data_IF_203264053060
#
_entry.id   IF_203264053060
#
_cell.length_a   1.000
_cell.length_b   1.000
_cell.length_c   1.000
_cell.angle_alpha   90.00
_cell.angle_beta   90.00
_cell.angle_gamma   90.00
#
_symmetry.space_group_name_H-M   'P 1'
#
loop_
_entity.id
_entity.type
_entity.pdbx_description
1 polymer ?
#
# COMPACT_ATOMS: atom_id res chain seq x y z
N UNK A 1 53.42 -78.51 6.01
CA UNK A 1 52.23 -78.46 5.08
C UNK A 1 51.15 -78.27 5.95
N UNK A 2 50.44 -77.18 5.61
CA UNK A 2 48.66 -76.68 5.97
C UNK A 2 48.54 -76.50 7.31
N UNK A 3 48.45 -75.73 7.90
CA UNK A 3 47.15 -74.52 8.36
C UNK A 3 46.34 -74.90 9.02
N UNK A 4 45.60 -74.30 10.19
CA UNK A 4 45.72 -74.57 11.15
C UNK A 4 43.96 -74.27 12.18
N UNK A 5 43.92 -74.73 13.43
CA UNK A 5 43.33 -73.98 14.17
C UNK A 5 41.80 -73.56 14.13
N UNK A 6 41.41 -74.25 14.99
CA UNK A 6 40.57 -74.25 16.03
C UNK A 6 40.23 -72.85 16.94
N UNK A 7 39.19 -72.81 17.55
CA UNK A 7 38.45 -71.92 18.57
C UNK A 7 37.10 -70.86 18.12
N UNK A 8 36.20 -71.37 18.68
CA UNK A 8 35.49 -70.51 19.69
C UNK A 8 35.77 -69.41 19.72
N UNK A 9 34.12 -68.23 20.09
CA UNK A 9 33.48 -67.97 21.11
C UNK A 9 32.03 -67.26 21.05
N UNK A 10 31.14 -67.47 21.85
CA UNK A 10 30.09 -67.12 22.05
C UNK A 10 30.12 -65.23 22.01
N UNK A 11 28.91 -64.45 21.15
CA UNK A 11 28.98 -63.19 21.45
C UNK A 11 27.39 -62.83 21.56
N UNK A 12 27.46 -62.34 23.39
CA UNK A 12 26.36 -61.75 23.34
C UNK A 12 26.28 -60.28 22.82
N UNK A 13 24.83 -60.27 21.67
CA UNK A 13 24.47 -58.98 21.13
C UNK A 13 24.14 -58.12 22.06
N UNK A 14 24.54 -57.00 22.48
CA UNK A 14 23.70 -55.85 23.31
C UNK A 14 23.11 -55.15 22.17
N UNK A 15 21.89 -54.96 22.04
CA UNK A 15 21.12 -53.89 21.37
C UNK A 15 20.53 -52.54 21.73
N UNK A 16 22.05 -52.01 21.38
CA UNK A 16 22.09 -50.37 21.24
C UNK A 16 20.90 -49.83 20.68
N UNK A 17 19.27 -49.55 21.02
CA UNK A 17 18.17 -48.72 21.09
C UNK A 17 18.62 -47.66 20.91
N UNK A 18 19.31 -46.60 20.07
CA UNK A 18 19.60 -45.19 20.14
C UNK A 18 17.95 -44.60 20.03
N UNK A 19 17.47 -43.25 20.86
CA UNK A 19 16.41 -42.33 20.82
C UNK A 19 16.55 -41.44 19.37
N UNK A 20 16.10 -42.33 18.63
CA UNK A 20 15.85 -41.38 17.06
C UNK A 20 15.13 -40.25 18.27
N UNK A 21 15.73 -38.77 18.59
CA UNK A 21 14.93 -37.60 18.67
C UNK A 21 14.75 -37.39 17.50
N UNK A 22 13.31 -37.80 16.95
CA UNK A 22 12.86 -36.47 16.08
C UNK A 22 12.41 -35.46 16.09
N UNK A 23 13.76 -34.28 15.72
CA UNK A 23 13.11 -32.76 16.05
C UNK A 23 11.72 -32.66 15.03
N UNK A 24 10.88 -32.60 15.48
CA UNK A 24 9.17 -31.45 14.76
C UNK A 24 10.27 -30.58 14.98
N UNK A 25 10.32 -30.22 13.47
CA UNK A 25 10.54 -28.85 12.74
C UNK A 25 9.74 -28.15 13.15
N UNK A 26 9.40 -27.25 14.15
CA UNK A 26 8.46 -26.25 14.22
C UNK A 26 8.68 -25.44 12.91
N UNK A 27 7.35 -25.21 12.53
CA UNK A 27 6.87 -24.78 10.79
C UNK A 27 7.21 -23.26 11.58
N UNK A 28 8.31 -22.76 10.74
CA UNK A 28 8.15 -21.18 10.60
C UNK A 28 6.77 -20.09 11.04
N UNK A 29 6.60 -19.70 12.10
CA UNK A 29 5.96 -18.48 12.28
C UNK A 29 5.39 -17.87 10.97
N UNK A 30 4.30 -17.51 10.28
CA UNK A 30 4.12 -17.22 9.07
C UNK A 30 4.57 -15.56 9.03
N UNK A 31 5.19 -14.95 8.08
CA UNK A 31 5.74 -13.39 7.99
C UNK A 31 4.42 -12.99 7.74
N UNK A 32 4.85 -11.80 8.68
CA UNK A 32 3.06 -10.77 8.70
C UNK A 32 3.77 -9.65 8.29
N UNK A 33 5.35 -9.45 7.79
CA UNK A 33 5.88 -8.30 7.31
C UNK A 33 6.22 -8.44 5.55
N UNK A 34 5.54 -8.64 4.42
CA UNK A 34 5.68 -9.75 3.79
C UNK A 34 5.24 -8.44 2.85
N UNK A 35 6.31 -8.25 1.65
CA UNK A 35 6.58 -7.08 0.58
C UNK A 35 4.82 -7.32 -0.36
N UNK A 36 4.49 -6.27 -0.61
CA UNK A 36 3.17 -6.97 -1.72
C UNK A 36 2.15 -7.13 -0.77
N UNK A 37 2.09 -7.11 0.53
CA UNK A 37 0.77 -7.79 1.27
C UNK A 37 0.04 -6.49 1.90
N UNK A 38 -1.54 -6.27 2.29
CA UNK A 38 -1.56 -5.31 2.84
C UNK A 38 -1.17 -4.77 4.49
N UNK A 39 -1.33 -3.57 4.90
CA UNK A 39 -0.85 -3.09 6.16
C UNK A 39 -2.16 -1.85 6.54
N UNK A 40 -2.31 -1.39 7.38
CA UNK A 40 -3.36 -0.20 8.08
C UNK A 40 -2.70 0.88 9.50
N UNK A 41 -2.79 1.69 8.91
CA UNK A 41 -2.47 2.67 10.34
C UNK A 41 -3.87 2.72 10.97
N UNK A 42 -4.41 2.52 11.85
CA UNK A 42 -5.29 2.78 12.43
C UNK A 42 -5.02 4.78 12.80
N UNK A 43 -6.70 5.21 12.82
CA UNK A 43 -6.48 6.70 13.43
C UNK A 43 -6.17 7.04 14.79
N UNK A 44 -5.91 7.68 15.40
CA UNK A 44 -5.78 8.45 16.48
C UNK A 44 -7.42 9.28 17.01
N UNK A 45 -8.01 8.45 17.95
CA UNK A 45 -9.70 8.85 18.22
C UNK A 45 -10.37 9.18 17.07
N UNK A 46 -10.27 8.26 16.21
CA UNK A 46 -11.73 8.09 14.66
C UNK A 46 -13.15 8.45 15.44
N UNK A 47 -13.36 9.51 14.09
CA UNK A 47 -14.73 10.21 14.66
C UNK A 47 -15.88 9.11 14.73
N UNK A 48 -16.98 8.93 15.85
CA UNK A 48 -17.91 7.75 15.68
C UNK A 48 -19.19 8.02 14.28
N UNK A 49 -18.56 9.06 13.31
CA UNK A 49 -19.77 9.19 12.54
C UNK A 49 -18.66 10.09 11.20
N UNK A 50 -19.18 9.31 10.13
CA UNK A 50 -18.50 10.31 8.87
C UNK A 50 -20.12 10.65 7.94
N UNK A 51 -19.91 11.68 7.54
CA UNK A 51 -20.51 12.88 6.43
C UNK A 51 -20.55 11.61 4.87
N UNK A 52 -22.37 11.33 4.61
CA UNK A 52 -22.44 10.48 3.36
C UNK A 52 -21.98 11.64 2.23
N UNK A 53 -21.98 11.49 0.50
CA UNK A 53 -21.88 11.93 -0.30
C UNK A 53 -23.14 12.71 -0.26
N UNK A 54 -23.78 12.84 0.45
CA UNK A 54 -25.25 13.71 0.15
C UNK A 54 -25.89 14.26 1.33
N UNK A 55 -24.30 14.31 2.09
CA UNK A 55 -25.16 15.66 3.82
C UNK A 55 -25.53 14.77 4.87
N UNK A 56 -25.60 13.52 5.25
CA UNK A 56 -26.62 13.03 5.85
C UNK A 56 -25.15 12.18 6.81
N UNK A 57 -25.14 12.36 8.00
CA UNK A 57 -24.29 11.18 9.13
C UNK A 57 -24.45 10.08 9.48
N UNK A 58 -23.50 9.49 9.33
CA UNK A 58 -23.99 7.85 9.59
C UNK A 58 -22.69 7.64 10.41
N UNK A 59 -23.15 6.53 11.93
CA UNK A 59 -22.21 5.82 12.41
C UNK A 59 -21.26 4.95 12.18
N UNK A 60 -20.06 4.85 11.89
CA UNK A 60 -19.56 3.91 11.18
C UNK A 60 -18.10 3.50 12.33
N UNK A 61 -17.75 1.85 11.66
CA UNK A 61 -16.71 1.82 12.60
C UNK A 61 -15.19 2.43 12.70
N UNK A 62 -14.38 2.24 13.60
CA UNK A 62 -13.14 3.04 13.79
C UNK A 62 -12.52 2.79 12.29
N UNK A 63 -12.42 1.78 11.91
CA UNK A 63 -11.77 0.93 10.63
C UNK A 63 -12.01 1.80 9.61
N UNK A 64 -12.93 2.48 9.43
CA UNK A 64 -13.23 3.56 8.63
C UNK A 64 -12.58 4.71 7.85
N UNK A 65 -11.73 4.71 9.07
CA UNK A 65 -10.73 5.76 8.85
C UNK A 65 -9.18 5.66 8.79
N UNK A 66 -9.08 3.71 9.10
CA UNK A 66 -7.60 3.27 8.66
C UNK A 66 -7.08 3.41 7.54
N UNK A 67 -5.82 3.81 7.60
CA UNK A 67 -4.58 4.13 6.48
C UNK A 67 -4.68 2.82 5.46
N UNK A 68 -5.21 2.81 4.63
CA UNK A 68 -4.52 1.23 3.41
C UNK A 68 -4.01 1.67 2.57
N UNK A 69 -2.38 0.55 2.57
CA UNK A 69 -1.45 0.49 2.18
C UNK A 69 -1.00 -0.49 1.59
N UNK A 70 0.21 -0.77 0.98
CA UNK A 70 0.74 -2.26 0.86
C UNK A 70 1.97 -2.07 1.26
N UNK A 71 2.64 -3.14 1.52
CA UNK A 71 4.09 -3.26 2.26
C UNK A 71 5.09 -3.49 1.77
N UNK A 72 5.98 -2.47 1.30
CA UNK A 72 7.45 -2.33 1.23
C UNK A 72 8.36 -3.63 0.87
N UNK A 73 9.59 -3.80 0.61
CA UNK A 73 10.86 -4.39 1.31
C UNK A 73 10.95 -4.59 2.73
N UNK A 74 11.25 -5.40 2.67
CA UNK A 74 11.57 -5.60 4.43
C UNK A 74 12.86 -6.11 4.94
N UNK A 75 14.03 -5.42 5.96
CA UNK A 75 15.31 -6.54 6.66
C UNK A 75 15.75 -5.70 7.40
N UNK A 76 17.11 -5.64 7.77
CA UNK A 76 17.77 -5.56 8.79
C UNK A 76 18.65 -3.79 7.84
N UNK A 77 18.90 -3.13 8.97
CA UNK A 77 19.57 -1.93 8.86
C UNK A 77 20.56 -1.69 9.92
N UNK A 78 21.77 -1.67 9.65
CA UNK A 78 23.25 -1.92 9.97
C UNK A 78 23.15 0.07 10.96
N UNK A 79 22.54 0.00 11.90
CA UNK A 79 22.75 1.59 13.00
C UNK A 79 23.54 1.65 14.02
N UNK A 80 24.02 2.68 14.33
CA UNK A 80 25.17 3.03 15.60
C UNK A 80 24.58 2.26 16.86
N UNK A 81 23.46 2.13 16.77
CA UNK A 81 22.78 1.48 18.17
C UNK A 81 22.17 0.27 17.98
N UNK A 82 23.09 -0.45 16.81
CA UNK A 82 22.60 -1.79 16.54
C UNK A 82 22.18 -2.42 15.57
N UNK A 83 21.76 -3.43 15.11
CA UNK A 83 20.77 -3.96 13.86
C UNK A 83 19.82 -3.28 14.38
N UNK A 84 18.63 -2.90 13.33
CA UNK A 84 17.46 -2.77 13.42
C UNK A 84 16.19 -3.22 12.34
N UNK A 85 15.45 -4.14 12.38
CA UNK A 85 14.03 -4.79 11.60
C UNK A 85 13.33 -3.55 11.11
N UNK A 86 13.18 -3.64 9.65
CA UNK A 86 12.44 -2.33 9.07
C UNK A 86 12.13 -2.83 7.64
N UNK A 87 10.93 -2.22 7.86
CA UNK A 87 9.57 -1.97 6.40
C UNK A 87 9.75 -1.11 5.52
N UNK A 88 10.36 -0.55 4.55
CA UNK A 88 9.97 0.63 3.81
C UNK A 88 8.86 0.57 3.02
N UNK A 89 8.23 1.99 3.31
CA UNK A 89 7.11 2.04 2.64
C UNK A 89 6.66 3.66 2.26
N UNK A 90 5.97 4.02 2.06
CA UNK A 90 5.51 5.46 1.22
C UNK A 90 5.19 6.26 2.63
N UNK A 91 5.63 6.93 2.20
CA UNK A 91 5.16 7.84 3.59
C UNK A 91 4.04 8.72 4.08
N UNK A 92 3.20 9.17 2.97
CA UNK A 92 1.29 9.26 3.01
C UNK A 92 0.84 7.91 3.80
N UNK A 93 1.53 6.95 3.41
CA UNK A 93 0.66 6.40 4.62
C UNK A 93 0.70 6.24 5.57
N UNK A 94 1.95 6.97 6.66
CA UNK A 94 2.28 6.78 8.40
C UNK A 94 1.85 8.34 8.39
N UNK A 95 1.62 9.24 7.61
CA UNK A 95 1.91 10.81 7.95
C UNK A 95 0.12 11.16 7.72
N UNK A 96 -0.14 12.64 8.38
CA UNK A 96 -1.49 12.93 8.06
C UNK A 96 -1.82 13.41 6.52
N UNK A 97 -2.74 12.81 6.43
CA UNK A 97 -3.24 13.39 4.98
C UNK A 97 -4.40 14.58 5.58
N UNK A 98 -4.65 15.49 4.34
CA UNK A 98 -5.30 16.30 4.91
C UNK A 98 -6.88 16.12 4.52
N UNK A 99 -7.86 17.07 5.78
CA UNK A 99 -9.25 15.94 6.01
C UNK A 99 -9.16 15.05 6.33
N UNK A 100 -8.27 13.79 6.54
CA UNK A 100 -8.12 12.56 7.75
C UNK A 100 -7.81 12.83 8.98
N UNK A 101 -8.40 12.14 9.76
CA UNK A 101 -7.73 11.87 11.68
C UNK A 101 -6.15 11.61 11.34
N UNK A 102 -5.75 11.98 12.67
CA UNK A 102 -4.44 12.03 12.58
C UNK A 102 -4.26 10.35 12.83
N UNK A 103 -3.08 10.17 11.82
CA UNK A 103 -2.81 8.28 12.04
C UNK A 103 -1.78 7.82 13.23
N UNK A 104 -1.82 7.04 14.11
CA UNK A 104 -1.31 6.62 15.35
C UNK A 104 0.10 6.00 14.32
N UNK A 105 1.33 5.84 15.30
CA UNK A 105 2.66 5.58 15.39
C UNK A 105 2.49 3.68 14.89
N UNK A 106 1.01 3.24 15.61
CA UNK A 106 1.12 2.03 14.96
C UNK A 106 0.79 1.25 13.87
N UNK A 107 1.30 0.24 13.48
CA UNK A 107 1.12 -0.20 12.02
C UNK A 107 1.05 -1.71 12.40
N UNK A 108 -0.71 -2.08 11.77
CA UNK A 108 -1.03 -3.42 11.54
C UNK A 108 -1.24 -4.20 10.52
N UNK A 109 -1.80 -5.19 10.35
CA UNK A 109 -1.73 -6.05 8.83
C UNK A 109 -3.00 -6.78 9.43
N UNK A 110 -3.85 -6.83 8.21
CA UNK A 110 -4.87 -7.70 8.48
C UNK A 110 -4.87 -8.99 8.38
N UNK A 111 -5.39 -9.81 9.22
CA UNK A 111 -5.42 -11.63 9.34
C UNK A 111 -7.33 -11.95 9.61
N UNK A 112 -7.49 -12.33 8.86
CA UNK A 112 -8.45 -13.14 9.61
C UNK A 112 -9.58 -11.38 9.36
N UNK A 113 -10.56 -11.89 10.23
CA UNK A 113 -11.35 -10.51 10.96
C UNK A 113 -10.83 -9.54 11.64
N UNK A 114 -9.64 -9.79 12.44
CA UNK A 114 -8.77 -8.91 13.06
C UNK A 114 -7.99 -8.07 12.24
N UNK A 115 -6.69 -7.37 12.84
CA UNK A 115 -5.39 -6.66 12.81
C UNK A 115 -4.64 -7.12 13.86
N UNK A 116 -3.27 -7.50 13.41
CA UNK A 116 -2.23 -8.12 14.34
C UNK A 116 -1.60 -6.91 13.77
N UNK A 117 -0.71 -6.78 15.05
CA UNK A 117 0.30 -5.42 15.10
C UNK A 117 1.36 -6.21 14.48
N UNK A 118 2.52 -5.25 13.59
CA UNK A 118 3.69 -5.62 12.83
C UNK A 118 5.05 -4.77 13.57
N UNK A 119 4.52 -3.58 14.12
CA UNK A 119 5.35 -2.65 14.41
C UNK A 119 5.05 -1.06 14.55
N UNK A 120 5.67 -0.14 14.26
CA UNK A 120 5.59 1.58 14.63
C UNK A 120 6.11 2.18 13.55
N UNK A 121 5.68 3.09 13.53
CA UNK A 121 6.32 4.31 12.24
C UNK A 121 7.87 4.77 12.97
N UNK A 122 8.87 4.13 12.13
CA UNK A 122 9.87 4.82 12.34
C UNK A 122 10.33 6.40 11.38
N UNK A 123 11.38 6.57 10.95
CA UNK A 123 11.64 7.69 10.68
C UNK A 123 11.19 7.55 9.16
N UNK A 124 10.85 9.18 8.84
CA UNK A 124 10.13 9.06 7.25
C UNK A 124 10.29 10.74 6.87
N UNK A 125 10.27 10.97 5.47
CA UNK A 125 10.53 11.89 4.99
C UNK A 125 9.41 12.95 5.24
N UNK A 126 8.60 13.12 6.28
CA UNK A 126 7.95 13.99 6.59
C UNK A 126 6.02 14.03 5.61
N UNK A 127 5.41 14.46 6.05
CA UNK A 127 4.10 14.84 5.51
C UNK A 127 4.49 15.50 3.92
N UNK A 128 3.77 14.55 3.01
CA UNK A 128 3.77 15.08 1.36
C UNK A 128 2.72 16.59 1.39
N UNK A 129 3.62 17.15 0.74
CA UNK A 129 2.54 18.74 0.13
C UNK A 129 1.75 18.13 -0.97
N UNK A 130 0.64 17.80 -0.50
CA UNK A 130 -0.43 17.43 -2.01
C UNK A 130 0.19 16.59 -2.57
N UNK A 131 -0.07 15.17 -1.95
CA UNK A 131 -0.01 13.86 -2.83
C UNK A 131 -1.03 13.70 -4.06
N UNK A 132 -0.90 14.06 -4.86
CA UNK A 132 -1.66 13.74 -6.28
C UNK A 132 -2.35 15.05 -6.79
N UNK A 133 -1.92 16.05 -6.29
CA UNK A 133 -2.48 17.57 -6.79
C UNK A 133 -1.94 17.83 -7.90
N UNK A 134 -2.43 17.41 -9.29
CA UNK A 134 -2.21 18.20 -10.33
C UNK A 134 -1.66 19.69 -10.51
N UNK A 135 -1.91 20.57 -9.59
CA UNK A 135 -1.56 21.89 -9.62
C UNK A 135 -0.33 21.75 -8.96
N UNK A 136 0.29 21.35 -8.60
CA UNK A 136 2.06 21.52 -8.12
C UNK A 136 2.90 20.62 -8.68
N UNK A 137 2.51 19.98 -10.32
CA UNK A 137 3.11 19.19 -11.21
C UNK A 137 4.80 18.69 -11.18
N UNK A 138 5.47 19.59 -10.52
CA UNK A 138 6.79 19.25 -10.13
C UNK A 138 6.79 19.22 -8.71
N UNK A 139 6.44 19.65 -7.55
CA UNK A 139 6.22 19.04 -6.36
C UNK A 139 6.44 16.97 -6.37
N UNK A 140 4.60 17.08 -6.98
CA UNK A 140 4.52 15.40 -7.65
C UNK A 140 5.43 14.50 -8.12
N UNK A 141 5.98 15.01 -8.73
CA UNK A 141 6.74 14.06 -9.44
C UNK A 141 8.19 14.13 -8.43
N UNK A 142 8.97 15.12 -7.50
CA UNK A 142 10.37 15.16 -7.22
C UNK A 142 10.22 15.22 -5.60
N UNK A 143 9.14 15.16 -5.09
CA UNK A 143 8.92 15.18 -3.56
C UNK A 143 8.92 13.71 -2.91
N UNK A 144 10.20 13.57 -2.46
CA UNK A 144 10.28 12.58 -1.22
C UNK A 144 9.04 11.47 -0.47
N UNK A 145 8.51 10.60 -0.69
CA UNK A 145 7.75 10.09 -0.08
C UNK A 145 8.09 8.32 0.49
N UNK A 146 9.31 8.66 1.10
CA UNK A 146 9.38 7.24 2.03
C UNK A 146 9.39 7.20 3.73
N UNK A 147 8.71 6.28 3.80
CA UNK A 147 8.73 5.90 5.48
C UNK A 147 9.24 4.25 5.83
N UNK A 148 9.97 4.33 6.75
CA UNK A 148 10.29 2.97 7.61
C UNK A 148 9.09 3.09 9.18
N UNK A 149 8.95 1.25 8.84
CA UNK A 149 8.02 0.97 9.84
C UNK A 149 9.52 0.02 10.30
N UNK A 150 9.70 0.45 11.70
CA UNK A 150 10.33 -0.26 12.86
C UNK A 150 9.41 -2.09 12.88
N UNK A 151 9.89 -2.72 12.93
CA UNK A 151 9.57 -4.15 12.72
C UNK A 151 9.63 -4.76 14.25
N UNK A 152 8.40 -5.36 14.81
CA UNK A 152 8.33 -5.49 16.77
C UNK A 152 9.40 -6.94 16.04
N UNK A 153 9.96 -7.56 16.95
CA UNK A 153 10.90 -8.55 17.33
C UNK A 153 9.72 -9.31 17.09
N UNK A 154 8.64 -9.80 17.97
CA UNK A 154 7.83 -10.87 17.33
C UNK A 154 7.15 -11.11 16.20
N UNK A 155 7.52 -10.19 15.06
CA UNK A 155 6.68 -10.68 13.79
C UNK A 155 7.62 -10.87 12.59
N UNK A 156 7.62 -12.12 12.25
CA UNK A 156 8.52 -12.78 11.15
C UNK A 156 8.24 -11.54 9.86
N UNK A 157 9.27 -11.34 9.20
CA UNK A 157 9.46 -10.84 8.09
C UNK A 157 9.99 -11.70 6.64
N UNK A 158 9.37 -11.38 5.41
CA UNK A 158 10.26 -12.05 4.54
C UNK A 158 10.87 -11.76 3.25
N UNK A 159 11.39 -11.98 2.51
CA UNK A 159 11.67 -10.76 1.32
C UNK A 159 11.14 -11.47 0.06
N UNK A 160 10.30 -12.50 0.21
CA UNK A 160 9.51 -13.31 -0.92
C UNK A 160 8.18 -12.15 -0.99
N UNK A 161 8.36 -11.77 -2.26
CA UNK A 161 7.10 -10.24 -2.92
C UNK A 161 5.87 -11.24 -3.47
N UNK A 162 4.74 -11.01 -2.96
CA UNK A 162 3.52 -11.47 -3.19
C UNK A 162 2.46 -10.30 -3.14
N UNK A 163 1.67 -10.15 -4.23
CA UNK A 163 0.00 -9.86 -4.03
C UNK A 163 -1.24 -10.37 -4.18
N UNK A 164 -2.34 -9.79 -3.67
CA UNK A 164 -3.17 -10.36 -4.11
C UNK A 164 -4.22 -8.90 -4.51
N UNK A 165 -4.74 -8.43 -5.50
CA UNK A 165 -5.54 -7.55 -5.73
C UNK A 165 -7.19 -7.81 -4.26
N UNK A 166 -7.68 -6.45 -5.06
CA UNK A 166 -8.98 -6.44 -3.67
C UNK A 166 -9.78 -7.42 -3.40
N UNK A 167 -10.17 -8.46 -4.91
CA UNK A 167 -10.43 -9.33 -5.10
C UNK A 167 -10.61 -10.76 -4.44
N UNK A 168 -8.93 -10.94 -4.11
CA UNK A 168 -7.82 -11.80 -4.03
C UNK A 168 -7.34 -12.47 -5.20
N UNK A 169 -7.54 -12.15 -6.18
CA UNK A 169 -6.72 -12.64 -7.47
C UNK A 169 -5.47 -12.63 -7.45
N UNK A 170 -4.87 -12.98 -7.90
CA UNK A 170 -2.90 -13.68 -8.05
C UNK A 170 -2.69 -13.73 -9.31
N UNK A 171 -1.34 -12.21 -9.71
CA UNK A 171 -0.82 -12.35 -10.66
C UNK A 171 0.29 -12.73 -10.82
N UNK A 172 0.65 -14.04 -10.84
CA UNK A 172 2.26 -14.98 -11.20
C UNK A 172 2.61 -15.48 -10.24
N UNK A 173 4.09 -16.24 -9.75
CA UNK A 173 4.18 -16.91 -8.76
C UNK A 173 4.99 -15.73 -7.92
N UNK A 174 5.34 -15.95 -6.19
CA UNK A 174 6.11 -15.38 -5.24
C UNK A 174 7.39 -14.70 -5.64
N UNK A 175 8.05 -13.76 -5.80
CA UNK A 175 8.92 -13.49 -6.36
C UNK A 175 10.28 -13.32 -5.13
N UNK A 176 11.02 -14.03 -5.32
CA UNK A 176 12.34 -13.47 -4.26
C UNK A 176 13.16 -12.48 -4.44
N UNK A 177 12.59 -10.94 -3.71
CA UNK A 177 13.90 -10.17 -3.56
C UNK A 177 15.32 -10.48 -3.29
N UNK A 178 15.99 -9.60 -3.79
CA UNK A 178 17.47 -10.21 -3.85
C UNK A 178 18.53 -8.64 -3.06
N UNK A 179 18.04 -8.05 -3.47
CA UNK A 179 18.99 -6.72 -2.98
C UNK A 179 17.95 -5.23 -3.46
N UNK A 180 18.59 -4.05 -2.69
CA UNK A 180 18.15 -2.86 -3.58
C UNK A 180 19.08 -2.14 -4.87
N UNK A 181 18.20 -2.15 -5.73
CA UNK A 181 19.10 -1.63 -6.62
C UNK A 181 19.48 -0.39 -6.74
N UNK A 182 20.98 -0.42 -6.47
CA UNK A 182 21.63 1.30 -5.85
C UNK A 182 21.97 1.77 -6.73
N UNK A 183 21.48 2.80 -7.15
CA UNK A 183 21.88 3.98 -8.60
C UNK A 183 22.69 4.57 -8.06
N UNK A 184 23.81 5.35 -8.61
CA UNK A 184 24.32 6.90 -7.81
C UNK A 184 23.07 7.63 -8.24
N UNK A 185 23.25 8.12 -6.98
CA UNK A 185 22.44 9.73 -6.40
C UNK A 185 22.41 10.85 -7.22
N UNK A 186 21.43 11.19 -7.98
CA UNK A 186 21.55 12.28 -8.48
C UNK A 186 21.31 13.46 -7.62
N UNK A 187 21.49 14.87 -8.38
CA UNK A 187 21.65 16.19 -7.54
C UNK A 187 19.95 16.49 -7.72
N UNK A 188 19.50 17.46 -6.55
CA UNK A 188 18.46 17.87 -6.90
C UNK A 188 18.68 18.58 -8.54
N UNK A 189 17.06 18.19 -8.77
CA UNK A 189 16.45 18.66 -10.54
C UNK A 189 17.35 17.66 -11.15
N UNK A 190 18.11 16.56 -10.67
CA UNK A 190 19.36 16.16 -12.09
C UNK A 190 18.43 15.11 -12.48
N UNK A 191 18.19 14.50 -13.77
CA UNK A 191 17.26 12.81 -14.15
C UNK A 191 17.97 12.41 -15.20
N UNK A 192 18.35 11.19 -15.01
CA UNK A 192 18.56 9.95 -15.93
C UNK A 192 17.69 9.35 -16.32
N UNK A 193 18.32 8.88 -17.68
CA UNK A 193 17.74 7.89 -18.70
C UNK A 193 18.31 6.72 -18.23
N UNK A 194 19.01 6.57 -17.85
CA UNK A 194 20.25 4.84 -17.46
C UNK A 194 19.12 4.10 -16.97
N UNK A 195 18.25 4.21 -16.88
CA UNK A 195 17.24 3.01 -16.71
C UNK A 195 16.39 2.68 -17.73
N UNK A 196 16.24 3.68 -18.79
CA UNK A 196 15.35 3.96 -19.58
C UNK A 196 14.81 2.13 -19.94
N UNK A 197 14.04 1.77 -20.14
CA UNK A 197 13.29 0.31 -20.99
C UNK A 197 13.45 -0.63 -19.86
N UNK A 198 14.50 -0.44 -18.80
CA UNK A 198 14.47 -1.74 -17.81
C UNK A 198 13.30 -2.16 -17.21
N UNK A 199 12.79 -3.36 -17.12
CA UNK A 199 11.52 -4.09 -16.85
C UNK A 199 10.91 -2.80 -14.83
N UNK A 200 10.17 -3.38 -14.68
CA UNK A 200 9.58 -2.16 -13.26
C UNK A 200 8.25 -3.70 -13.44
N UNK A 201 7.87 -4.30 -12.03
CA UNK A 201 6.92 -4.65 -11.32
C UNK A 201 6.75 -4.11 -10.04
N UNK A 202 5.76 -3.98 -9.63
CA UNK A 202 4.72 -3.84 -8.47
C UNK A 202 3.85 -4.77 -7.89
N UNK A 203 4.24 -4.69 -6.97
CA UNK A 203 3.11 -5.57 -6.09
C UNK A 203 2.62 -4.45 -4.64
N UNK A 204 1.00 -5.12 -5.03
CA UNK A 204 0.35 -4.10 -4.13
C UNK A 204 -1.34 -4.73 -3.80
N UNK A 205 -1.55 -4.40 -2.53
CA UNK A 205 -2.91 -4.57 -2.07
C UNK A 205 -4.33 -4.47 -2.69
N UNK A 206 -4.50 -3.34 -3.63
CA UNK A 206 -5.73 -3.40 -4.36
C UNK A 206 -5.38 -3.62 -5.65
N UNK A 207 -4.75 -3.41 -6.75
CA UNK A 207 -4.68 -4.23 -8.30
C UNK A 207 -3.64 -5.07 -8.02
N UNK A 208 -2.99 -5.92 -7.40
CA UNK A 208 -2.08 -6.85 -7.31
C UNK A 208 -0.88 -7.18 -7.94
N UNK A 209 -0.17 -7.50 -8.32
CA UNK A 209 0.54 -7.62 -9.46
C UNK A 209 0.93 -6.57 -10.71
N UNK A 210 1.17 -6.06 -11.33
CA UNK A 210 1.70 -5.30 -12.48
C UNK A 210 3.12 -5.07 -12.71
N UNK A 211 3.32 -5.34 -14.30
CA UNK A 211 4.90 -4.83 -14.83
C UNK A 211 4.09 -3.91 -15.66
N UNK A 212 5.76 -3.06 -16.15
CA UNK A 212 5.60 -2.13 -16.82
C UNK A 212 7.36 -1.62 -17.22
N UNK A 213 7.23 -0.29 -17.84
CA UNK A 213 8.72 -0.33 -18.26
C UNK A 213 9.30 0.80 -17.57
N UNK A 214 10.65 1.42 -16.92
CA UNK A 214 11.12 2.44 -16.52
C UNK A 214 11.66 3.47 -17.70
N UNK A 215 11.23 4.56 -17.59
CA UNK A 215 11.25 5.48 -18.77
C UNK A 215 12.41 6.72 -18.32
N UNK A 216 12.66 6.81 -16.77
CA UNK A 216 13.63 7.80 -16.60
C UNK A 216 13.79 7.67 -14.43
N UNK A 217 14.88 8.48 -13.87
CA UNK A 217 15.11 8.25 -12.86
C UNK A 217 15.73 9.88 -12.16
N UNK A 218 14.77 10.38 -11.24
CA UNK A 218 15.33 11.73 -10.70
C UNK A 218 16.10 11.04 -9.54
N UNK A 219 16.28 12.42 -9.15
CA UNK A 219 17.06 11.86 -7.43
C UNK A 219 15.98 11.03 -6.28
N UNK A 220 14.87 10.96 -6.07
CA UNK A 220 14.58 10.56 -4.97
C UNK A 220 13.10 9.33 -6.04
N UNK A 221 12.96 9.81 -7.19
CA UNK A 221 11.99 8.86 -8.11
C UNK A 221 12.50 8.35 -9.38
N UNK A 222 11.64 7.47 -9.57
CA UNK A 222 11.56 6.67 -10.55
C UNK A 222 10.43 6.26 -11.51
N UNK A 223 10.62 6.98 -12.17
CA UNK A 223 9.14 6.78 -13.37
C UNK A 223 9.07 5.72 -14.15
N UNK A 224 8.14 5.54 -14.28
CA UNK A 224 7.59 4.16 -15.23
C UNK A 224 5.93 4.46 -16.07
N UNK A 225 6.00 3.52 -16.85
CA UNK A 225 4.37 3.32 -17.89
C UNK A 225 4.69 2.20 -17.91
N UNK A 226 3.16 1.71 -18.08
CA UNK A 226 2.12 0.60 -18.30
C UNK A 226 2.31 -0.85 -16.94
N UNK A 227 2.57 0.51 -15.53
CA UNK A 227 2.32 -0.09 -14.05
C UNK A 227 0.97 0.16 -13.77
N UNK A 228 0.10 -0.62 -13.41
CA UNK A 228 -1.41 -0.67 -12.86
C UNK A 228 -1.12 0.03 -11.53
N UNK A 229 -1.82 1.16 -10.92
CA UNK A 229 -1.61 1.38 -9.50
C UNK A 229 -2.89 1.93 -9.34
N UNK A 230 -3.79 1.38 -7.85
CA UNK A 230 -4.55 2.44 -7.39
C UNK A 230 -4.52 2.57 -5.92
N UNK A 231 -5.42 3.86 -5.38
CA UNK A 231 -5.04 3.80 -3.80
C UNK A 231 -5.23 2.29 -3.09
N UNK A 232 -4.36 2.34 -2.31
CA UNK A 232 -4.10 1.11 -1.27
C UNK A 232 -3.04 0.10 -1.93
N UNK A 233 -2.55 0.48 -3.08
CA UNK A 233 -0.82 0.04 -3.78
C UNK A 233 0.05 0.71 -3.18
N UNK A 234 -0.06 2.33 -2.80
CA UNK A 234 1.27 2.69 -2.04
C UNK A 234 2.03 2.01 -0.91
N UNK A 235 3.27 2.72 -1.21
CA UNK A 235 4.35 1.70 0.09
C UNK A 235 4.48 0.34 -0.23
N UNK A 236 3.92 -0.51 -1.89
CA UNK A 236 4.14 -1.64 -2.07
C UNK A 236 5.22 -1.47 -2.97
N UNK A 237 5.66 -2.38 -2.29
CA UNK A 237 7.64 -3.21 -3.54
C UNK A 237 7.46 -3.02 -4.89
N UNK A 238 8.49 -2.22 -5.01
CA UNK A 238 8.58 -2.10 -6.99
C UNK A 238 10.20 -3.11 -6.99
N UNK A 239 10.34 -3.94 -8.23
CA UNK A 239 11.19 -4.98 -8.30
C UNK A 239 11.67 -5.08 -9.26
N UNK A 240 12.63 -5.58 -10.13
CA UNK A 240 12.97 -6.09 -11.57
C UNK A 240 12.49 -7.44 -11.47
N UNK A 241 11.76 -7.92 -12.41
CA UNK A 241 11.29 -9.49 -12.14
C UNK A 241 12.18 -10.25 -13.06
N UNK A 242 13.10 -9.56 -13.07
CA UNK A 242 14.42 -10.59 -13.86
C UNK A 242 15.20 -11.18 -12.54
N UNK A 243 15.88 -10.33 -12.19
CA UNK A 243 16.72 -10.67 -10.63
C UNK A 243 16.02 -10.31 -9.26
N UNK A 244 14.95 -9.46 -9.69
CA UNK A 244 14.50 -9.14 -7.86
C UNK A 244 14.54 -8.33 -7.48
N UNK A 245 15.94 -7.80 -7.61
CA UNK A 245 16.65 -6.65 -7.41
C UNK A 245 15.48 -5.40 -6.80
N UNK A 246 15.15 -4.80 -5.70
CA UNK A 246 14.68 -3.68 -5.35
C UNK A 246 14.43 -2.29 -5.86
N UNK A 247 14.04 -2.00 -6.86
CA UNK A 247 13.40 -0.49 -7.62
C UNK A 247 13.47 0.33 -6.21
N UNK A 248 12.40 0.34 -5.45
CA UNK A 248 11.52 1.33 -4.55
C UNK A 248 10.43 0.91 -3.80
N UNK A 249 9.51 1.93 -3.86
CA UNK A 249 8.14 1.83 -3.40
C UNK A 249 7.34 2.45 -3.87
N UNK A 250 5.97 2.08 -4.18
CA UNK A 250 4.88 2.93 -4.67
C UNK A 250 4.35 4.36 -4.29
N UNK A 251 4.49 5.43 -4.88
CA UNK A 251 4.52 6.70 -4.88
C UNK A 251 2.70 6.73 -5.08
N UNK A 252 2.42 6.43 -6.55
CA UNK A 252 1.39 6.93 -7.28
C UNK A 252 1.48 6.98 -8.62
N UNK A 253 0.34 7.70 -9.17
CA UNK A 253 0.28 7.73 -10.52
C UNK A 253 0.04 9.30 -11.34
N UNK A 254 0.71 9.54 -11.81
CA UNK A 254 -0.06 10.83 -12.58
C UNK A 254 -0.07 10.58 -14.55
N UNK A 255 -1.27 10.98 -14.80
CA UNK A 255 -1.39 10.23 -15.96
C UNK A 255 -1.02 9.20 -16.16
N UNK A 256 -0.54 8.69 -17.41
CA UNK A 256 0.12 7.63 -17.81
C UNK A 256 1.06 7.14 -16.91
N UNK A 257 2.09 7.99 -16.07
CA UNK A 257 3.12 8.21 -15.24
C UNK A 257 2.85 7.42 -13.83
N UNK A 258 3.53 6.03 -13.87
CA UNK A 258 3.77 5.44 -12.38
C UNK A 258 4.63 6.15 -12.23
N UNK A 259 4.49 6.52 -10.70
CA UNK A 259 5.92 6.84 -9.85
C UNK A 259 6.15 6.25 -8.53
N UNK A 260 7.43 5.79 -8.30
CA UNK A 260 8.02 5.06 -7.35
C UNK A 260 9.09 5.99 -6.95
N UNK A 261 9.14 5.98 -5.15
CA UNK A 261 10.04 5.87 -4.21
C UNK A 261 11.25 5.54 -4.83
N UNK A 262 12.61 5.80 -4.84
CA UNK A 262 13.72 5.13 -5.08
C UNK A 262 14.29 4.73 -3.66
N UNK A 263 14.50 3.16 -3.48
CA UNK A 263 14.62 2.32 -2.18
C UNK A 263 16.06 2.97 -1.77
N UNK A 264 17.11 3.11 -2.93
CA UNK A 264 18.31 3.48 -2.12
C UNK A 264 18.12 4.99 -2.00
N UNK A 265 17.87 6.11 -2.34
CA UNK A 265 17.81 7.06 -2.01
C UNK A 265 17.14 7.33 -0.24
N UNK A 266 15.98 6.33 -0.25
CA UNK A 266 15.20 6.36 1.22
C UNK A 266 16.25 5.98 2.37
N UNK A 267 17.28 4.65 1.94
CA UNK A 267 17.66 4.08 3.34
C UNK A 267 19.49 5.06 3.54
N UNK A 268 19.57 5.36 2.30
CA UNK A 268 20.46 6.68 2.39
C UNK A 268 20.22 7.79 3.54
N UNK A 269 18.79 8.50 3.31
CA UNK A 269 18.51 9.87 3.76
C UNK A 269 17.87 9.34 5.07
N UNK A 270 17.00 8.01 5.44
CA UNK A 270 17.28 7.80 6.71
C UNK A 270 18.12 7.76 7.90
N UNK A 271 18.93 6.55 7.17
CA UNK A 271 20.08 5.94 7.88
C UNK A 271 21.46 6.61 8.00
N UNK A 272 21.90 7.68 6.85
CA UNK A 272 23.05 8.37 6.56
C UNK A 272 24.15 7.44 6.00
N UNK A 273 23.49 6.24 5.17
CA UNK A 273 24.01 5.63 4.15
C UNK A 273 24.85 6.68 3.52
N UNK A 274 26.22 6.30 2.59
CA UNK A 274 26.63 6.98 1.54
C UNK A 274 26.32 5.75 0.34
N UNK A 275 26.68 6.86 -0.79
CA UNK A 275 26.27 6.14 -1.61
C UNK A 275 26.90 5.10 -2.34
N UNK A 276 26.21 4.07 -3.50
CA UNK A 276 26.61 2.46 -3.46
C UNK A 276 26.99 1.91 -2.34
N UNK A 277 26.66 2.48 -0.83
CA UNK A 277 27.00 1.26 0.33
C UNK A 277 25.82 0.76 0.75
N UNK A 278 24.39 1.09 0.20
CA UNK A 278 22.99 0.82 0.65
C UNK A 278 23.28 -0.82 1.04
N UNK A 279 23.46 -2.24 0.31
CA UNK A 279 23.57 -3.30 0.05
C UNK A 279 24.71 -3.41 1.13
N UNK A 280 25.51 -2.80 1.56
CA UNK A 280 26.23 -3.21 2.63
C UNK A 280 25.98 -2.94 4.09
N UNK A 281 25.09 -1.74 4.32
CA UNK A 281 24.53 -1.42 5.88
C UNK A 281 23.15 -2.05 5.67
N UNK A 282 22.16 -2.38 4.66
CA UNK A 282 20.89 -3.23 4.59
C UNK A 282 20.80 -4.54 4.08
N UNK A 283 20.36 -5.19 4.44
CA UNK A 283 20.26 -6.87 4.41
C UNK A 283 19.07 -7.26 4.16
N UNK A 284 18.46 -7.68 2.85
CA UNK A 284 16.90 -7.68 2.79
C UNK A 284 16.92 -9.17 3.94
N UNK A 285 15.01 -9.29 4.25
CA UNK A 285 14.96 -10.48 5.07
C UNK A 285 15.40 -11.88 4.42
N UNK A 286 15.42 -13.17 5.54
CA UNK A 286 15.32 -14.47 4.83
C UNK A 286 14.07 -14.71 4.35
N UNK A 287 13.91 -15.58 3.64
CA UNK A 287 13.28 -16.61 3.39
C UNK A 287 11.77 -17.16 3.88
N UNK A 288 10.70 -16.85 4.16
CA UNK A 288 9.93 -17.46 5.31
C UNK A 288 8.50 -17.49 4.81
N UNK A 289 7.73 -18.41 4.61
CA UNK A 289 6.27 -18.34 4.52
C UNK A 289 5.20 -17.19 4.89
N UNK A 290 4.71 -16.62 4.41
CA UNK A 290 3.76 -15.39 3.99
C UNK A 290 2.64 -15.63 5.35
N UNK A 291 2.01 -14.78 5.74
CA UNK A 291 0.47 -14.95 6.52
C UNK A 291 -0.28 -14.76 5.69
N UNK A 292 -1.33 -15.48 5.73
CA UNK A 292 -3.02 -15.28 4.40
C UNK A 292 -3.31 -13.98 5.49
N UNK A 293 -3.24 -13.22 4.75
CA UNK A 293 -3.59 -12.10 4.45
C UNK A 293 -5.21 -11.29 4.26
N UNK A 294 -6.19 -10.54 5.02
CA UNK A 294 -7.47 -10.82 4.44
C UNK A 294 -7.18 -9.72 3.67
N UNK A 295 -8.32 -9.80 2.41
CA UNK A 295 -7.66 -8.84 1.19
C UNK A 295 -8.18 -7.09 1.28
N UNK A 296 -8.04 -6.61 0.83
CA UNK A 296 -8.37 -5.29 0.85
C UNK A 296 -10.33 -4.91 0.93
N UNK A 297 -10.65 -6.00 -0.25
CA UNK A 297 -12.05 -6.39 -0.86
C UNK A 297 -12.94 -6.81 0.58
N UNK A 298 -12.52 -8.06 0.73
CA UNK A 298 -13.39 -8.52 2.18
C UNK A 298 -13.29 -7.68 3.00
N UNK A 299 -12.19 -7.03 3.77
CA UNK A 299 -12.42 -5.80 4.72
C UNK A 299 -13.29 -4.78 4.68
N UNK A 300 -13.31 -4.58 3.14
CA UNK A 300 -13.98 -3.41 2.73
C UNK A 300 -15.33 -3.77 3.26
N UNK A 301 -16.02 -5.14 2.65
CA UNK A 301 -17.28 -5.66 2.45
C UNK A 301 -17.88 -6.11 4.06
N UNK A 302 -16.60 -5.78 5.10
CA UNK A 302 -16.73 -6.05 6.49
C UNK A 302 -17.16 -4.80 7.17
N UNK A 303 -16.22 -4.05 6.71
CA UNK A 303 -16.17 -2.18 7.06
C UNK A 303 -17.73 -1.74 6.99
N UNK A 304 -18.34 -2.14 5.47
CA UNK A 304 -19.62 -1.69 4.99
C UNK A 304 -20.73 -2.59 5.73
N UNK A 305 -20.55 -3.67 6.55
CA UNK A 305 -21.68 -4.37 6.79
C UNK A 305 -21.98 -3.98 8.48
N UNK A 306 -20.52 -3.73 8.93
CA UNK A 306 -20.53 -2.69 10.31
C UNK A 306 -21.35 -1.52 10.47
N UNK A 307 -21.14 -1.02 9.22
CA UNK A 307 -21.89 0.36 9.25
C UNK A 307 -22.88 0.02 8.71
N UNK A 308 -23.66 -0.70 8.07
CA UNK A 308 -24.57 -0.94 7.73
C UNK A 308 -25.53 -1.64 9.56
N UNK A 309 -25.27 -2.34 10.08
CA UNK A 309 -25.63 -2.93 11.33
C UNK A 309 -25.66 -1.84 12.46
N UNK A 310 -25.19 -0.71 12.85
CA UNK A 310 -25.11 0.67 12.94
C UNK A 310 -25.65 1.61 12.61
N UNK A 311 -26.48 1.46 11.60
CA UNK A 311 -27.45 2.26 11.27
C UNK A 311 -28.45 1.71 10.72
N UNK A 312 -29.70 0.92 12.05
CA UNK A 312 -30.59 0.26 11.38
C UNK A 312 -31.77 1.42 11.02
N UNK A 313 -31.92 0.45 10.13
CA UNK A 313 -33.05 1.24 8.83
C UNK A 313 -33.12 2.42 7.91
N UNK A 314 -31.35 3.44 7.63
CA UNK A 314 -31.20 3.58 7.19
C UNK A 314 -31.15 3.10 5.86
N UNK A 315 -31.63 3.82 4.48
CA UNK A 315 -31.78 3.34 3.14
C UNK A 315 -31.53 4.14 2.60
N UNK A 316 -29.69 4.23 2.07
CA UNK A 316 -29.54 5.21 0.84
C UNK A 316 -30.28 5.64 -0.41
N UNK A 317 -30.58 6.40 -0.93
CA UNK A 317 -31.18 7.61 -1.87
C UNK A 317 -30.83 6.70 -3.06
N UNK A 318 -31.48 6.67 -3.93
CA UNK A 318 -30.75 5.76 -5.09
C UNK A 318 -30.66 6.59 -6.23
N UNK A 319 -29.54 6.62 -6.45
CA UNK A 319 -28.74 7.57 -7.62
C UNK A 319 -28.93 7.65 -8.81
N UNK A 320 -29.99 6.82 -9.89
CA UNK A 320 -30.71 6.72 -10.59
C UNK A 320 -32.02 7.50 -10.54
N UNK A 321 -32.65 7.50 -9.47
CA UNK A 321 -33.62 8.07 -9.36
C UNK A 321 -33.65 9.75 -9.03
N UNK A 322 -32.66 10.26 -7.88
CA UNK A 322 -32.51 11.48 -7.89
C UNK A 322 -31.38 11.75 -8.79
N UNK A 323 -30.83 11.57 -9.81
CA UNK A 323 -30.44 12.24 -10.88
C UNK A 323 -31.15 12.19 -11.86
N UNK A 324 -32.60 11.66 -12.07
CA UNK A 324 -33.33 11.78 -12.42
C UNK A 324 -34.47 12.92 -11.85
N UNK A 325 -34.47 13.25 -11.06
CA UNK A 325 -35.52 13.82 -9.98
C UNK A 325 -34.52 15.53 -10.34
N UNK A 326 -32.89 15.51 -10.72
CA UNK A 326 -32.59 16.56 -10.14
C UNK A 326 -32.62 16.93 -11.81
N UNK A 327 -31.94 16.75 -12.79
CA UNK A 327 -32.34 16.98 -14.65
C UNK A 327 -33.71 17.53 -14.61
N UNK A 328 -34.62 16.74 -14.12
CA UNK A 328 -36.27 17.07 -14.15
C UNK A 328 -36.61 18.18 -13.32
N UNK A 329 -35.74 18.60 -12.19
CA UNK A 329 -35.99 20.14 -11.19
C UNK A 329 -35.08 20.95 -12.13
N UNK A 330 -33.85 20.71 -12.24
CA UNK A 330 -32.93 21.97 -13.28
C UNK A 330 -34.04 22.38 -14.45
N UNK A 331 -34.78 21.27 -15.61
CA UNK A 331 -35.76 21.61 -16.68
C UNK A 331 -36.80 22.36 -16.23
N UNK A 332 -37.61 22.34 -14.80
CA UNK A 332 -38.62 23.09 -14.28
C UNK A 332 -37.80 24.54 -14.14
N UNK A 333 -36.80 24.41 -13.48
CA UNK A 333 -36.00 25.64 -13.06
C UNK A 333 -36.31 26.98 -14.73
N UNK A 334 -35.42 26.10 -15.65
CA UNK A 334 -35.10 26.75 -16.73
C UNK A 334 -36.67 27.42 -17.40
N UNK A 335 -37.28 26.01 -17.62
CA UNK A 335 -38.86 26.83 -17.90
C UNK A 335 -39.47 28.01 -17.36
N UNK A 336 -39.30 27.95 -16.11
CA UNK A 336 -39.61 29.23 -15.11
C UNK A 336 -38.74 30.07 -15.44
N UNK A 337 -37.26 30.62 -15.76
CA UNK A 337 -36.71 31.24 -15.33
C UNK A 337 -36.70 32.23 -17.44
N UNK A 338 -37.29 30.95 -18.03
CA UNK A 338 -37.37 31.68 -19.28
C UNK A 338 -38.71 32.16 -19.37
N UNK A 339 -39.93 31.87 -18.72
CA UNK A 339 -40.78 32.77 -19.25
C UNK A 339 -41.28 33.87 -17.74
N UNK A 340 -39.82 34.31 -17.07
CA UNK A 340 -40.15 35.55 -16.28
C UNK A 340 -39.01 36.51 -17.61
N UNK A 341 -37.95 35.50 -18.15
CA UNK A 341 -37.14 36.53 -18.81
C UNK A 341 -38.08 37.21 -20.25
N UNK A 342 -39.13 35.97 -20.52
CA UNK A 342 -39.92 36.93 -21.29
C UNK A 342 -40.94 37.83 -20.96
N UNK A 343 -40.97 38.35 -19.88
CA UNK A 343 -41.71 39.36 -18.93
C UNK A 343 -41.16 40.73 -18.29
N UNK A 344 -39.65 40.25 -18.78
CA UNK A 344 -38.36 41.05 -18.33
C UNK A 344 -37.72 41.37 -17.03
N UNK A 345 -38.31 40.36 -16.42
CA UNK A 345 -37.76 40.19 -15.31
C UNK A 345 -37.22 38.80 -14.86
N UNK A 346 -35.88 38.94 -14.76
CA UNK A 346 -34.38 37.79 -14.91
C UNK A 346 -33.56 39.09 -14.31
N UNK A 347 -32.32 38.62 -13.13
CA UNK A 347 -31.37 38.64 -12.70
C UNK A 347 -30.49 38.22 -12.89
N UNK A 348 -29.74 38.00 -13.46
CA UNK A 348 -28.19 37.38 -14.40
C UNK A 348 -27.65 36.64 -13.21
N UNK A 349 -27.09 37.23 -11.98
CA UNK A 349 -26.76 36.74 -10.87
C UNK A 349 -27.37 35.48 -10.33
N UNK A 350 -28.91 35.46 -10.58
CA UNK A 350 -29.91 34.19 -10.22
C UNK A 350 -30.10 33.36 -10.94
N UNK A 351 -29.53 33.91 -12.87
CA UNK A 351 -29.37 32.40 -13.65
C UNK A 351 -28.42 31.89 -13.01
N UNK A 352 -27.09 32.14 -13.05
CA UNK A 352 -25.87 31.88 -12.91
C UNK A 352 -25.95 30.54 -11.16
N UNK A 353 -26.59 31.64 -9.97
CA UNK A 353 -26.94 30.35 -9.10
C UNK A 353 -27.52 29.22 -9.47
N UNK A 354 -28.69 29.31 -10.05
CA UNK A 354 -29.46 27.99 -10.48
C UNK A 354 -28.72 27.00 -11.64
N UNK A 355 -28.03 27.88 -12.58
CA UNK A 355 -26.94 26.70 -13.08
C UNK A 355 -25.92 26.31 -12.35
N UNK A 356 -25.22 26.69 -11.14
CA UNK A 356 -24.39 26.45 -10.55
C UNK A 356 -24.84 25.15 -9.51
N UNK A 357 -26.12 25.90 -8.92
CA UNK A 357 -27.03 24.68 -8.00
C UNK A 357 -27.16 23.08 -8.74
N UNK A 358 -27.85 23.33 -9.68
CA UNK A 358 -28.51 22.20 -10.58
C UNK A 358 -27.04 21.30 -11.38
N UNK A 359 -26.06 21.94 -11.67
CA UNK A 359 -25.08 21.94 -12.50
C UNK A 359 -24.46 20.55 -11.48
N UNK A 360 -24.36 21.29 -10.25
CA UNK A 360 -23.55 20.72 -8.98
C UNK A 360 -24.70 19.12 -8.44
N UNK A 361 -25.45 19.47 -8.52
CA UNK A 361 -26.69 18.53 -8.43
C UNK A 361 -26.88 17.38 -9.11
N UNK A 362 -26.87 17.62 -10.57
CA UNK A 362 -27.04 16.70 -11.39
C UNK A 362 -25.46 16.20 -11.33
N UNK A 363 -24.28 16.57 -11.36
CA UNK A 363 -23.31 16.26 -11.25
C UNK A 363 -22.94 15.19 -10.65
N UNK A 364 -22.80 15.82 -8.99
CA UNK A 364 -23.69 14.75 -8.30
C UNK A 364 -24.03 12.97 -8.59
N UNK A 365 -25.36 13.30 -8.55
CA UNK A 365 -25.87 12.07 -8.90
C UNK A 365 -25.20 11.08 -10.04
N UNK A 366 -25.04 11.67 -11.40
CA UNK A 366 -24.48 11.21 -12.12
C UNK A 366 -23.28 10.57 -12.23
N UNK A 367 -22.37 11.23 -10.94
CA UNK A 367 -21.41 10.06 -10.82
C UNK A 367 -21.52 8.88 -10.38
N UNK A 368 -22.57 9.09 -9.14
CA UNK A 368 -23.06 7.37 -8.37
C UNK A 368 -24.41 6.76 -8.97
N UNK A 369 -24.59 7.22 -10.25
CA UNK A 369 -25.66 6.31 -11.01
C UNK A 369 -25.31 5.52 -12.10
N UNK A 370 -23.92 5.05 -12.02
CA UNK A 370 -23.05 4.25 -13.46
C UNK A 370 -23.23 3.03 -13.39
#
# INVERSE_FOLDING_TARGET
MKTPASLAAAALLLSLAAPLTTFTAQAAEPALAAPGAPFRVPAVNPPAQAATPWGERLNVPPELYTVTCSQGPSGTVATPTGPQRVMLTASHCVNRIPGMPEPSSTINVPIGDGYTRIGTRGPNSGPTTETHSLADLPAALTEPDWAFVRIDDSATATDLSHSRDAAGGSAGAPVQLTGIRDYRTLRPGEYSVDNFGQPICKDGATTGRSCGRQIARGRDTVYSVGVAAEMGDSGGVNFDPRDGAVIGTSHGVIGPLFVSQAADRALEDAYGIPDGQVNQAFQIAGTAPRAEFTTSGAERERIDRATRELNPGYVPPNPKTELRRAVNEAGQAAHETARRALRGGVDAGEVQRLVEKHGNDIALWAGFAR
#
